data_IF_304742011319
#
_entry.id   IF_304742011319
#
_cell.length_a   1.000
_cell.length_b   1.000
_cell.length_c   1.000
_cell.angle_alpha   90.00
_cell.angle_beta   90.00
_cell.angle_gamma   90.00
#
_symmetry.space_group_name_H-M   'P 1'
#
loop_
_entity.id
_entity.type
_entity.pdbx_description
1 polymer ?
#
# COMPACT_ATOMS: atom_id res chain seq x y z
N UNK A 1 -60.72 2.63 -16.81
CA UNK A 1 -59.83 2.13 -15.35
C UNK A 1 -59.29 0.82 -15.81
N UNK A 2 -57.75 0.98 -15.50
CA UNK A 2 -56.99 -0.52 -15.67
C UNK A 2 -57.55 -1.22 -14.06
N UNK A 3 -57.26 -2.61 -14.78
CA UNK A 3 -57.56 -3.46 -14.16
C UNK A 3 -56.21 -4.37 -13.02
N UNK A 4 -56.95 -4.84 -12.23
CA UNK A 4 -55.98 -5.08 -10.88
C UNK A 4 -54.70 -6.03 -11.73
N UNK A 5 -54.59 -6.77 -12.54
CA UNK A 5 -53.86 -7.57 -13.32
C UNK A 5 -53.51 -7.13 -13.91
N UNK A 6 -53.62 -5.84 -15.34
CA UNK A 6 -52.48 -4.73 -15.46
C UNK A 6 -51.66 -4.27 -14.66
N UNK A 7 -52.21 -3.83 -13.34
CA UNK A 7 -51.32 -3.03 -13.00
C UNK A 7 -50.13 -4.12 -12.32
N UNK A 8 -50.95 -5.36 -11.57
CA UNK A 8 -49.91 -6.34 -10.90
C UNK A 8 -48.65 -6.78 -12.36
N UNK A 9 -49.71 -6.92 -13.42
CA UNK A 9 -47.95 -7.20 -14.67
C UNK A 9 -47.42 -6.12 -14.52
N UNK A 10 -47.62 -5.01 -14.62
CA UNK A 10 -46.77 -3.63 -14.78
C UNK A 10 -45.17 -3.51 -13.98
N UNK A 11 -46.27 -3.80 -12.17
CA UNK A 11 -45.36 -3.75 -10.76
C UNK A 11 -44.48 -5.30 -10.94
N UNK A 12 -44.76 -6.72 -11.79
CA UNK A 12 -43.67 -7.43 -11.73
C UNK A 12 -42.44 -7.31 -12.42
N UNK A 13 -42.89 -6.72 -14.00
CA UNK A 13 -41.89 -6.22 -15.10
C UNK A 13 -41.15 -5.34 -14.22
N UNK A 14 -41.54 -4.12 -13.82
CA UNK A 14 -40.80 -3.35 -13.16
C UNK A 14 -39.51 -3.71 -11.96
N UNK A 15 -40.29 -4.39 -11.57
CA UNK A 15 -39.45 -5.30 -10.18
C UNK A 15 -38.56 -6.33 -10.69
N UNK A 16 -38.60 -6.62 -11.94
CA UNK A 16 -37.90 -7.60 -12.20
C UNK A 16 -36.52 -6.94 -12.91
N UNK A 17 -37.59 -5.55 -13.25
CA UNK A 17 -35.77 -5.00 -14.62
C UNK A 17 -35.00 -4.02 -12.92
N UNK A 18 -35.82 -3.91 -12.00
CA UNK A 18 -35.28 -3.34 -11.18
C UNK A 18 -34.08 -4.30 -10.42
N UNK A 19 -34.08 -5.49 -10.41
CA UNK A 19 -33.75 -6.51 -9.97
C UNK A 19 -32.42 -6.79 -10.34
N UNK A 20 -32.70 -6.83 -12.06
CA UNK A 20 -31.55 -7.34 -13.09
C UNK A 20 -30.52 -6.03 -13.08
N UNK A 21 -31.13 -4.57 -13.02
CA UNK A 21 -30.31 -3.27 -13.38
C UNK A 21 -29.15 -3.12 -11.92
N UNK A 22 -30.19 -3.62 -10.67
CA UNK A 22 -29.09 -3.60 -9.51
C UNK A 22 -28.14 -4.69 -9.35
N UNK A 23 -28.59 -5.67 -9.75
CA UNK A 23 -27.59 -7.02 -9.32
C UNK A 23 -26.33 -7.33 -10.53
N UNK A 24 -26.87 -6.49 -12.18
CA UNK A 24 -25.74 -6.18 -13.09
C UNK A 24 -24.76 -5.06 -12.50
N UNK A 25 -25.21 -4.24 -11.96
CA UNK A 25 -24.41 -2.94 -11.55
C UNK A 25 -23.72 -3.48 -10.56
N UNK A 26 -24.01 -4.21 -9.57
CA UNK A 26 -23.40 -5.04 -8.19
C UNK A 26 -22.14 -6.04 -8.65
N UNK A 27 -22.61 -6.94 -9.97
CA UNK A 27 -21.41 -7.79 -10.45
C UNK A 27 -20.30 -7.43 -11.01
N UNK A 28 -20.64 -6.15 -11.50
CA UNK A 28 -19.44 -5.13 -12.29
C UNK A 28 -18.93 -4.52 -11.05
N UNK A 29 -19.61 -4.27 -10.22
CA UNK A 29 -18.42 -3.45 -9.09
C UNK A 29 -18.01 -4.19 -8.25
N UNK A 30 -18.38 -5.17 -8.06
CA UNK A 30 -17.81 -6.54 -7.58
C UNK A 30 -16.68 -6.92 -8.36
N UNK A 31 -17.04 -7.24 -9.50
CA UNK A 31 -15.50 -7.54 -10.75
C UNK A 31 -14.31 -6.52 -11.04
N UNK A 32 -15.04 -5.10 -10.71
CA UNK A 32 -14.30 -4.12 -10.89
C UNK A 32 -12.91 -4.04 -9.62
N UNK A 33 -13.69 -4.37 -8.57
CA UNK A 33 -13.06 -4.51 -7.68
C UNK A 33 -12.34 -5.42 -6.98
N UNK A 34 -12.74 -6.92 -7.79
CA UNK A 34 -11.92 -8.05 -8.22
C UNK A 34 -10.56 -7.71 -8.51
N UNK A 35 -10.82 -7.61 -9.75
CA UNK A 35 -9.80 -6.88 -10.84
C UNK A 35 -8.60 -5.89 -10.57
N UNK A 36 -9.07 -4.61 -9.79
CA UNK A 36 -8.48 -3.32 -9.36
C UNK A 36 -7.68 -3.95 -7.93
N UNK A 37 -8.94 -4.74 -7.19
CA UNK A 37 -8.00 -5.13 -5.73
C UNK A 37 -7.24 -6.70 -6.19
N UNK A 38 -7.15 -7.19 -7.06
CA UNK A 38 -5.99 -7.91 -7.62
C UNK A 38 -5.03 -7.40 -8.14
N UNK A 39 -5.04 -5.79 -9.13
CA UNK A 39 -3.60 -5.42 -9.47
C UNK A 39 -3.31 -4.78 -7.94
N UNK A 40 -4.07 -4.43 -7.09
CA UNK A 40 -3.15 -3.74 -6.16
C UNK A 40 -2.77 -4.67 -4.76
N UNK A 41 -3.39 -5.44 -5.25
CA UNK A 41 -2.53 -7.05 -3.87
C UNK A 41 -1.21 -7.75 -5.00
N UNK A 42 -1.22 -7.12 -6.59
CA UNK A 42 -0.12 -7.58 -7.48
C UNK A 42 1.07 -7.53 -6.38
N UNK A 43 1.35 -8.32 -5.70
CA UNK A 43 3.23 -8.10 -5.04
C UNK A 43 4.07 -7.16 -5.75
N UNK A 44 3.92 -5.94 -5.15
CA UNK A 44 4.68 -4.64 -5.03
C UNK A 44 6.39 -5.96 -5.08
N UNK A 45 6.70 -6.51 -5.84
CA UNK A 45 7.97 -7.26 -5.70
C UNK A 45 9.30 -6.34 -5.60
N UNK A 46 10.47 -6.50 -5.49
CA UNK A 46 11.13 -5.42 -4.97
C UNK A 46 11.61 -4.29 -6.24
N UNK A 47 11.03 -4.19 -7.28
CA UNK A 47 10.83 -3.66 -8.24
C UNK A 47 9.88 -2.39 -8.25
N UNK A 48 9.08 -2.11 -6.98
CA UNK A 48 8.36 -1.02 -6.72
C UNK A 48 8.70 0.61 -6.46
N UNK A 49 7.99 1.08 -7.41
CA UNK A 49 8.58 2.52 -7.30
C UNK A 49 8.20 3.14 -5.47
N UNK A 50 7.79 2.75 -4.55
CA UNK A 50 7.00 3.45 -3.87
C UNK A 50 7.74 2.13 -2.42
N UNK A 51 8.40 3.13 -2.23
CA UNK A 51 9.39 2.83 -0.45
C UNK A 51 8.03 2.89 0.61
N UNK A 52 7.61 1.67 0.75
CA UNK A 52 6.87 1.86 1.95
C UNK A 52 7.51 2.13 3.34
N UNK A 53 8.23 1.24 3.47
CA UNK A 53 9.21 0.73 4.98
C UNK A 53 10.71 0.70 4.54
N UNK A 54 11.64 1.67 5.26
CA UNK A 54 12.78 1.32 5.69
C UNK A 54 13.02 -0.51 6.48
N UNK A 55 12.04 -0.41 7.04
CA UNK A 55 12.27 -1.44 8.26
C UNK A 55 11.46 -2.98 6.95
N UNK A 56 10.91 -2.82 5.57
CA UNK A 56 10.99 -3.78 4.79
C UNK A 56 12.11 -4.38 3.56
N UNK A 57 13.34 -3.11 3.60
CA UNK A 57 14.20 -3.36 2.90
C UNK A 57 15.32 -4.23 3.83
N UNK A 58 15.41 -3.53 5.13
CA UNK A 58 16.33 -3.86 6.47
C UNK A 58 16.03 -5.93 6.50
N UNK A 59 14.80 -5.95 6.39
CA UNK A 59 14.44 -7.80 6.51
C UNK A 59 15.01 -8.75 5.89
N UNK A 60 15.20 -7.74 4.43
CA UNK A 60 15.52 -8.34 3.59
C UNK A 60 17.19 -8.64 2.75
N UNK A 61 17.73 -7.67 3.23
CA UNK A 61 19.44 -7.21 2.75
C UNK A 61 20.16 -7.78 4.85
N UNK A 62 20.34 -9.11 4.79
CA UNK A 62 21.61 -9.20 5.37
C UNK A 62 22.08 -8.05 5.99
N UNK A 63 22.34 -6.84 7.03
CA UNK A 63 23.37 -5.78 7.53
C UNK A 63 24.33 -6.60 7.20
N UNK A 64 25.50 -6.18 6.35
CA UNK A 64 26.60 -6.60 6.39
C UNK A 64 28.14 -5.14 6.85
N UNK A 65 27.75 -5.31 8.17
CA UNK A 65 28.29 -4.50 8.89
C UNK A 65 29.46 -4.73 7.99
N UNK A 66 30.03 -3.45 7.91
CA UNK A 66 31.38 -3.11 7.48
C UNK A 66 32.82 -4.06 8.47
N UNK A 67 33.62 -5.00 8.22
CA UNK A 67 33.97 -5.74 9.20
C UNK A 67 35.10 -4.42 9.69
N UNK A 68 35.33 -4.65 10.61
CA UNK A 68 36.38 -4.01 11.60
C UNK A 68 37.26 -3.31 11.40
N UNK A 69 37.90 -4.10 9.90
CA UNK A 69 39.33 -3.55 9.19
C UNK A 69 38.95 -2.95 8.34
N UNK A 70 37.07 -2.59 7.87
CA UNK A 70 37.20 -2.52 6.24
C UNK A 70 37.61 -0.71 6.35
N UNK A 71 38.68 -0.47 5.64
CA UNK A 71 39.12 1.16 5.21
C UNK A 71 38.02 2.02 5.07
N UNK A 72 37.53 2.77 6.48
CA UNK A 72 36.73 3.87 6.88
C UNK A 72 37.27 4.66 5.78
N UNK A 73 36.44 5.61 5.06
CA UNK A 73 36.85 6.84 4.46
C UNK A 73 37.14 7.63 5.33
N UNK A 74 38.11 8.55 5.11
CA UNK A 74 38.17 9.88 5.14
C UNK A 74 37.50 10.48 6.56
N UNK A 75 36.67 9.95 7.11
CA UNK A 75 35.87 10.48 8.22
C UNK A 75 35.38 9.69 8.83
N UNK A 76 36.71 9.34 9.99
CA UNK A 76 36.27 9.21 11.06
C UNK A 76 35.22 10.26 11.97
N UNK A 77 33.91 9.93 11.79
CA UNK A 77 33.14 10.86 12.21
C UNK A 77 32.96 10.54 13.99
N UNK A 78 34.00 9.86 14.59
CA UNK A 78 34.02 10.02 16.03
C UNK A 78 34.84 10.90 16.29
N UNK A 79 35.77 11.17 15.18
CA UNK A 79 37.47 11.69 15.91
C UNK A 79 37.70 12.92 15.08
N UNK A 80 36.11 13.66 14.79
CA UNK A 80 36.13 15.00 13.86
C UNK A 80 36.78 15.88 14.90
N UNK A 81 37.46 16.60 14.89
CA UNK A 81 37.86 18.00 16.24
C UNK A 81 37.32 18.51 16.17
N UNK A 82 35.64 18.90 15.71
CA UNK A 82 34.26 19.60 16.33
C UNK A 82 33.77 18.47 17.45
N UNK A 83 34.01 17.59 17.43
CA UNK A 83 33.14 16.41 18.66
C UNK A 83 34.62 16.57 19.85
N UNK A 84 35.84 16.51 19.56
CA UNK A 84 36.76 15.95 20.34
C UNK A 84 36.62 17.07 21.64
N UNK A 85 36.26 18.67 20.67
CA UNK A 85 36.24 19.79 21.58
C UNK A 85 34.77 20.21 22.48
N UNK A 86 33.93 19.58 21.72
CA UNK A 86 33.06 18.90 23.04
C UNK A 86 32.78 17.62 24.40
N UNK A 87 33.70 16.84 23.84
CA UNK A 87 34.00 15.60 24.72
C UNK A 87 34.94 16.54 25.68
N UNK A 88 35.49 17.64 25.38
CA UNK A 88 36.71 18.16 26.38
C UNK A 88 35.76 19.23 27.78
N UNK A 89 35.05 19.66 26.98
CA UNK A 89 34.26 20.99 27.63
C UNK A 89 33.20 20.23 28.87
N UNK A 90 34.03 20.79 29.83
CA UNK A 90 33.13 20.31 31.36
C UNK A 90 31.90 20.60 31.41
N UNK A 91 30.66 20.00 31.13
CA UNK A 91 29.56 20.03 31.52
C UNK A 91 29.21 20.96 33.30
N UNK A 92 29.03 22.24 32.88
CA UNK A 92 29.40 22.96 34.15
C UNK A 92 27.74 23.56 34.63
#
# INVERSE_FOLDING_TARGET
>A
MPDTNTIADGAMLTLIGLALSTGFLLALFIGFLVIAGFTKLRKIGPKSLVVRNLVDQMEGEQFQYLKPDAVTGNTDQLRTPELLEQQNKPSS
#
